data_IF_200210327907
#
_entry.id   IF_200210327907
#
_cell.length_a   1.000
_cell.length_b   1.000
_cell.length_c   1.000
_cell.angle_alpha   90.00
_cell.angle_beta   90.00
_cell.angle_gamma   90.00
#
_symmetry.space_group_name_H-M   'P 1'
#
loop_
_entity.id
_entity.type
_entity.pdbx_description
1 polymer ?
#
# COMPACT_ATOMS: atom_id res chain seq x y z
N UNK A 1 24.10 3.40 -10.20
CA UNK A 1 23.49 3.58 -11.46
C UNK A 1 21.99 4.38 -11.03
N UNK A 2 22.03 5.72 -11.20
CA UNK A 2 20.28 5.91 -11.07
C UNK A 2 20.27 6.20 -12.22
N UNK A 3 18.70 5.28 -12.44
CA UNK A 3 17.72 5.34 -13.28
C UNK A 3 16.97 6.58 -12.89
N UNK A 4 17.19 7.80 -14.69
CA UNK A 4 16.36 8.95 -14.81
C UNK A 4 15.18 8.70 -14.39
N UNK A 5 14.30 9.59 -13.75
CA UNK A 5 12.48 9.06 -13.37
C UNK A 5 11.71 9.47 -14.76
N UNK A 6 12.50 10.58 -15.64
CA UNK A 6 11.63 10.19 -16.81
C UNK A 6 11.68 8.83 -17.50
N UNK A 7 12.80 8.29 -17.58
CA UNK A 7 12.52 6.88 -17.88
C UNK A 7 11.74 5.79 -17.81
N UNK A 8 11.59 5.80 -15.92
CA UNK A 8 10.78 5.06 -15.50
C UNK A 8 9.29 5.77 -15.26
N UNK A 9 8.80 7.05 -15.42
CA UNK A 9 7.61 7.40 -16.04
C UNK A 9 7.48 6.88 -17.54
N UNK A 10 8.35 6.56 -18.73
CA UNK A 10 7.85 6.48 -20.02
C UNK A 10 7.56 4.49 -19.81
N UNK A 11 8.30 4.17 -18.56
CA UNK A 11 7.98 2.79 -18.21
C UNK A 11 6.89 2.44 -18.24
N UNK A 12 6.32 3.08 -17.51
CA UNK A 12 5.04 2.94 -16.35
C UNK A 12 3.88 3.52 -17.19
N UNK A 13 4.03 4.25 -18.28
CA UNK A 13 2.84 4.60 -18.81
C UNK A 13 1.65 3.65 -18.83
N UNK A 14 1.65 2.57 -18.84
CA UNK A 14 0.47 1.75 -19.15
C UNK A 14 -0.03 1.85 -17.38
N UNK A 15 0.19 1.95 -16.37
CA UNK A 15 0.12 1.63 -15.10
C UNK A 15 -0.09 2.27 -14.28
N UNK A 16 -1.64 1.71 -13.86
CA UNK A 16 -2.39 2.63 -13.03
C UNK A 16 -2.30 2.43 -11.52
N UNK A 17 -1.64 3.61 -10.70
CA UNK A 17 -0.97 3.42 -9.45
C UNK A 17 -2.74 3.34 -8.32
N UNK A 18 -2.66 2.07 -7.56
CA UNK A 18 -3.87 2.42 -5.70
C UNK A 18 -2.73 2.52 -5.56
N UNK A 19 -2.92 3.33 -4.17
CA UNK A 19 -2.11 3.72 -2.86
C UNK A 19 -3.34 4.01 -1.82
N UNK A 20 -2.92 4.18 -0.93
CA UNK A 20 -4.06 4.66 0.27
C UNK A 20 -3.36 3.67 1.49
N UNK A 21 -4.17 3.88 2.12
CA UNK A 21 -4.38 2.97 3.47
C UNK A 21 -5.23 1.92 3.53
N UNK A 22 -4.81 1.19 4.60
CA UNK A 22 -5.11 -0.61 4.76
C UNK A 22 -6.96 -0.46 4.78
N UNK A 23 -6.80 -1.46 4.65
CA UNK A 23 -8.80 -1.21 4.67
C UNK A 23 -9.59 -0.09 3.63
N UNK A 24 -8.72 0.67 2.56
CA UNK A 24 -9.29 1.60 1.53
C UNK A 24 -9.96 0.95 0.51
N UNK A 25 -9.95 -0.50 0.39
CA UNK A 25 -10.68 -0.85 -0.58
C UNK A 25 -9.60 -1.12 -1.66
N UNK A 26 -8.17 -0.68 -1.52
CA UNK A 26 -7.08 -1.38 -3.27
C UNK A 26 -7.23 -2.27 -3.98
N UNK A 27 -6.94 -3.12 -3.03
CA UNK A 27 -6.89 -4.99 -3.28
C UNK A 27 -8.25 -5.66 -4.28
N UNK A 28 -9.39 -4.77 -3.46
CA UNK A 28 -10.90 -5.22 -4.25
C UNK A 28 -10.98 -4.73 -5.59
N UNK A 29 -10.56 -2.85 -5.21
CA UNK A 29 -11.30 -2.09 -6.62
C UNK A 29 -9.99 -2.44 -7.89
N UNK A 30 -8.79 -2.59 -7.16
CA UNK A 30 -7.73 -3.31 -8.21
C UNK A 30 -8.22 -4.65 -8.98
N UNK A 31 -8.62 -5.74 -8.17
CA UNK A 31 -9.02 -7.05 -8.92
C UNK A 31 -9.84 -6.79 -9.43
N UNK A 32 -11.20 -5.89 -9.21
CA UNK A 32 -12.21 -5.79 -9.95
C UNK A 32 -12.19 -4.92 -11.00
N UNK A 33 -11.11 -3.83 -11.14
CA UNK A 33 -10.83 -3.28 -12.29
C UNK A 33 -10.48 -4.13 -13.58
N UNK A 34 -9.39 -4.71 -13.11
CA UNK A 34 -8.49 -5.68 -13.56
C UNK A 34 -9.18 -6.63 -14.31
N UNK A 35 -9.98 -7.45 -13.99
CA UNK A 35 -11.10 -8.39 -14.21
C UNK A 35 -11.99 -7.70 -15.01
N UNK A 36 -12.53 -6.32 -15.12
CA UNK A 36 -13.07 -5.62 -15.99
C UNK A 36 -13.02 -5.14 -17.23
N UNK A 37 -11.48 -5.08 -17.29
CA UNK A 37 -10.38 -4.36 -18.49
C UNK A 37 -9.66 -5.15 -19.01
N UNK A 38 -9.86 -6.41 -18.56
CA UNK A 38 -8.53 -7.32 -18.57
C UNK A 38 -6.93 -6.84 -18.73
N UNK A 39 -6.76 -6.12 -17.78
CA UNK A 39 -5.30 -5.75 -16.84
C UNK A 39 -5.05 -6.41 -15.85
N UNK A 40 -3.36 -6.57 -16.00
CA UNK A 40 -2.67 -7.16 -14.92
C UNK A 40 -2.95 -7.01 -13.51
N UNK A 41 -3.68 -7.44 -12.32
CA UNK A 41 -3.67 -7.00 -11.32
C UNK A 41 -1.99 -7.28 -10.83
N UNK A 42 -1.02 -5.86 -9.75
CA UNK A 42 -0.38 -6.44 -9.51
C UNK A 42 -0.40 -6.15 -7.79
N UNK A 43 0.30 -6.74 -7.03
CA UNK A 43 0.57 -6.25 -5.65
C UNK A 43 1.73 -6.56 -5.00
N UNK A 44 2.45 -5.94 -4.16
CA UNK A 44 3.58 -5.92 -3.29
C UNK A 44 3.13 -6.79 -1.93
N UNK A 45 1.85 -7.14 -1.60
CA UNK A 45 1.41 -7.80 -0.47
C UNK A 45 2.63 -8.82 0.16
N UNK A 46 2.99 -8.64 1.23
CA UNK A 46 4.33 -10.06 1.71
C UNK A 46 4.03 -11.33 1.42
N UNK A 47 2.03 -11.53 1.40
CA UNK A 47 1.02 -12.77 1.06
C UNK A 47 1.64 -13.27 -0.54
N UNK A 48 1.73 -12.07 -1.42
CA UNK A 48 2.13 -12.39 -2.71
C UNK A 48 3.22 -13.41 -3.35
N UNK A 49 3.22 -14.82 -3.88
CA UNK A 49 4.72 -15.20 -4.02
C UNK A 49 5.85 -14.66 -4.80
N UNK A 50 6.12 -13.43 -4.79
CA UNK A 50 7.49 -12.84 -5.40
C UNK A 50 7.94 -12.11 -4.04
N UNK A 51 7.13 -12.17 -2.87
CA UNK A 51 7.56 -11.51 -1.86
C UNK A 51 9.00 -12.68 -1.20
N UNK A 52 8.94 -14.07 -0.85
CA UNK A 52 9.67 -14.92 -0.33
C UNK A 52 10.90 -14.70 -1.45
N UNK A 53 11.13 -14.49 -2.51
CA UNK A 53 12.05 -14.60 -3.26
C UNK A 53 13.00 -13.02 -3.45
N UNK A 54 11.70 -11.70 -3.24
CA UNK A 54 12.27 -10.56 -2.97
C UNK A 54 13.09 -10.90 -1.15
N UNK A 55 12.78 -11.28 -0.57
CA UNK A 55 13.19 -11.13 0.95
C UNK A 55 14.72 -12.00 0.69
N UNK A 56 14.67 -13.09 0.17
CA UNK A 56 15.72 -13.74 0.11
C UNK A 56 17.15 -12.88 -0.62
N UNK A 57 16.92 -12.34 -1.04
CA UNK A 57 17.53 -11.39 -2.21
C UNK A 57 18.17 -9.51 -1.51
N UNK A 58 16.70 -9.15 -0.38
CA UNK A 58 17.68 -8.41 0.35
C UNK A 58 18.68 -8.46 1.44
N UNK A 59 19.90 -7.58 1.30
CA UNK A 59 20.49 -7.33 2.38
C UNK A 59 20.56 -6.84 3.81
N UNK A 60 20.39 -7.81 4.22
CA UNK A 60 20.10 -7.76 6.01
C UNK A 60 19.46 -6.51 6.84
N UNK A 61 21.18 -5.39 6.02
CA UNK A 61 20.94 -3.69 6.60
C UNK A 61 19.78 -3.06 5.97
N UNK A 62 19.05 -3.87 5.28
CA UNK A 62 17.96 -2.77 4.82
C UNK A 62 16.42 -3.52 4.70
N UNK A 63 16.56 -4.73 6.08
CA UNK A 63 15.59 -5.18 6.38
C UNK A 63 14.13 -4.17 7.38
N UNK A 64 12.95 -4.39 6.95
CA UNK A 64 12.16 -3.97 7.30
C UNK A 64 12.11 -3.99 8.88
N UNK A 65 11.40 -2.48 9.36
CA UNK A 65 11.20 -2.38 10.75
C UNK A 65 11.01 -3.55 11.46
N UNK A 66 10.39 -4.71 10.91
CA UNK A 66 9.82 -5.92 11.75
C UNK A 66 11.22 -6.69 12.03
N UNK A 67 12.33 -6.13 11.59
CA UNK A 67 13.50 -6.99 11.64
C UNK A 67 14.09 -5.86 13.09
N UNK A 68 15.31 -6.62 13.57
CA UNK A 68 16.01 -6.13 14.78
C UNK A 68 17.81 -6.78 14.19
N UNK A 69 18.12 -5.86 13.17
CA UNK A 69 19.91 -6.49 12.50
C UNK A 69 19.82 -7.87 12.16
N UNK A 70 18.68 -7.77 10.89
CA UNK A 70 18.41 -8.48 10.16
C UNK A 70 17.61 -9.71 10.67
N UNK A 71 17.32 -10.09 11.98
CA UNK A 71 16.57 -11.00 12.17
C UNK A 71 15.16 -10.66 12.78
N UNK A 72 14.18 -11.18 12.29
CA UNK A 72 12.76 -10.84 12.79
C UNK A 72 12.52 -10.82 14.12
N UNK A 73 11.64 -9.91 14.86
CA UNK A 73 11.47 -9.89 16.17
C UNK A 73 10.57 -11.28 16.50
N UNK A 74 10.56 -11.76 18.00
CA UNK A 74 9.48 -12.22 17.97
C UNK A 74 8.43 -11.59 18.11
N UNK A 75 6.94 -12.20 18.34
CA UNK A 75 6.06 -11.27 18.59
C UNK A 75 5.98 -11.06 19.78
N UNK A 76 6.66 -11.68 21.18
CA UNK A 76 6.27 -10.23 22.32
C UNK A 76 7.68 -9.31 22.20
N UNK A 77 8.80 -9.38 21.43
CA UNK A 77 9.88 -8.25 21.28
C UNK A 77 8.86 -7.06 19.99
N UNK A 78 7.96 -7.49 19.33
CA UNK A 78 7.62 -6.66 18.52
C UNK A 78 6.01 -5.85 18.88
N UNK A 79 5.56 -6.70 19.40
CA UNK A 79 4.17 -6.11 20.06
C UNK A 79 4.26 -5.43 21.37
N UNK A 80 5.13 -5.60 22.13
CA UNK A 80 5.56 -4.70 23.53
C UNK A 80 6.29 -3.58 22.99
N UNK A 81 6.90 -2.84 22.03
CA UNK A 81 6.75 -1.88 21.46
C UNK A 81 6.12 -0.71 21.63
N UNK A 82 6.16 0.70 22.40
CA UNK A 82 5.58 1.88 22.52
C UNK A 82 5.03 2.31 20.99
N UNK A 83 3.94 2.92 21.19
CA UNK A 83 3.86 4.03 19.85
C UNK A 83 4.74 4.80 18.91
N UNK A 84 5.53 5.38 19.76
CA UNK A 84 6.63 6.13 19.19
C UNK A 84 7.50 5.41 19.11
N UNK A 85 8.27 3.97 19.16
CA UNK A 85 9.13 3.02 19.08
C UNK A 85 9.35 2.86 17.67
N UNK A 86 7.69 2.13 17.23
CA UNK A 86 7.12 1.91 16.08
C UNK A 86 7.60 2.69 15.05
N UNK A 87 6.81 4.01 15.52
CA UNK A 87 7.37 5.71 14.20
C UNK A 87 8.46 5.74 14.10
N UNK A 88 9.54 5.16 15.21
CA UNK A 88 10.88 5.72 15.22
C UNK A 88 11.48 4.89 14.21
N UNK A 89 10.97 3.23 14.50
CA UNK A 89 11.61 2.12 13.38
C UNK A 89 11.17 2.51 11.90
N UNK A 90 10.06 3.03 11.60
CA UNK A 90 9.30 2.95 10.66
C UNK A 90 10.25 4.17 10.07
N UNK A 91 10.73 5.09 10.30
CA UNK A 91 11.30 6.25 10.00
C UNK A 91 12.85 5.92 10.09
N UNK A 92 13.56 5.03 10.40
CA UNK A 92 14.45 4.42 10.23
C UNK A 92 15.06 3.41 9.26
N UNK A 93 13.96 2.28 9.09
CA UNK A 93 13.82 1.72 8.08
C UNK A 93 13.54 2.15 6.52
N UNK A 94 13.83 3.15 6.46
CA UNK A 94 12.81 4.21 5.46
C UNK A 94 13.70 3.69 3.87
N UNK A 95 15.12 3.48 4.14
CA UNK A 95 15.93 2.85 3.49
C UNK A 95 15.38 1.63 2.47
N UNK A 96 14.57 0.74 3.87
CA UNK A 96 14.56 -0.90 3.54
C UNK A 96 12.94 -1.00 2.48
N UNK A 97 11.96 0.18 2.68
CA UNK A 97 10.88 0.48 1.90
C UNK A 97 11.29 0.89 1.02
N UNK A 98 12.09 1.49 0.56
CA UNK A 98 12.44 2.11 -1.01
C UNK A 98 12.69 0.95 -1.60
N UNK A 99 13.73 0.32 -0.88
CA UNK A 99 14.61 -0.92 -1.75
C UNK A 99 13.11 -1.99 -2.27
N UNK A 100 12.40 -2.35 -1.54
CA UNK A 100 10.94 -2.71 -1.78
C UNK A 100 10.04 -2.47 -3.06
N UNK A 101 10.45 -0.92 -3.00
CA UNK A 101 9.56 -0.54 -3.96
C UNK A 101 10.32 -0.38 -5.14
N UNK A 102 11.98 -0.38 -5.06
CA UNK A 102 12.85 -0.80 -6.27
C UNK A 102 12.55 -1.81 -6.98
N UNK A 103 12.23 -3.55 -6.25
CA UNK A 103 11.54 -4.25 -6.58
C UNK A 103 10.28 -4.38 -7.21
N UNK A 104 9.57 -3.85 -6.66
CA UNK A 104 8.11 -3.46 -7.07
C UNK A 104 8.05 -2.71 -8.76
N UNK A 105 8.58 -2.12 -8.52
CA UNK A 105 8.44 -1.33 -9.97
C UNK A 105 9.34 -1.84 -11.28
N UNK A 106 10.42 -2.79 -10.57
CA UNK A 106 10.80 -3.56 -11.75
C UNK A 106 10.24 -4.34 -12.05
N UNK A 107 9.24 -5.42 -11.45
CA UNK A 107 7.99 -6.33 -11.79
C UNK A 107 7.08 -5.69 -12.82
N UNK A 108 6.67 -4.38 -11.86
CA UNK A 108 5.58 -3.80 -13.15
C UNK A 108 6.07 -3.47 -14.23
N UNK A 109 7.35 -2.82 -14.46
CA UNK A 109 8.09 -2.61 -15.45
C UNK A 109 7.89 -3.82 -16.44
N UNK A 110 8.20 -4.76 -15.82
CA UNK A 110 8.13 -5.81 -17.12
C UNK A 110 6.56 -6.33 -17.27
N UNK A 111 5.74 -6.43 -16.43
CA UNK A 111 4.32 -6.42 -16.90
C UNK A 111 3.91 -5.60 -17.60
N UNK A 112 4.18 -3.86 -17.57
CA UNK A 112 3.82 -3.13 -18.48
C UNK A 112 4.23 -3.22 -19.95
N UNK A 113 5.32 -3.67 -20.19
CA UNK A 113 5.69 -3.54 -21.62
C UNK A 113 5.12 -4.16 -22.49
N UNK A 114 3.74 -5.23 -21.67
CA UNK A 114 2.62 -5.59 -22.74
C UNK A 114 1.18 -5.62 -22.48
N UNK A 115 0.77 -5.00 -21.79
CA UNK A 115 -0.29 -5.03 -20.62
C UNK A 115 -0.46 -3.69 -20.21
N UNK A 116 -1.37 -3.44 -19.54
CA UNK A 116 -2.31 -2.37 -19.27
C UNK A 116 -1.97 -2.99 -17.49
N UNK A 117 -1.50 -2.42 -17.00
CA UNK A 117 -1.35 -2.78 -14.84
C UNK A 117 -1.75 -2.05 -14.23
N UNK A 118 -3.19 -2.70 -13.21
CA UNK A 118 -3.18 -2.31 -12.34
C UNK A 118 -2.50 -2.27 -10.65
N UNK A 119 -1.71 -1.47 -10.29
CA UNK A 119 -0.04 -1.82 -9.21
C UNK A 119 -0.95 -1.30 -7.58
N UNK A 120 -1.17 -2.32 -6.90
CA UNK A 120 -1.35 -1.96 -5.36
C UNK A 120 -0.35 -2.58 -4.68
N UNK A 121 0.53 -0.83 -4.64
CA UNK A 121 1.50 -1.30 -3.68
C UNK A 121 1.56 -0.22 -2.65
N UNK A 122 2.48 -0.26 -1.49
CA UNK A 122 3.22 0.17 -0.80
C UNK A 122 4.06 1.84 -0.76
N UNK A 123 3.32 3.14 -1.32
CA UNK A 123 4.54 4.13 -1.80
C UNK A 123 3.83 5.19 -0.80
N UNK A 124 4.48 5.47 0.19
CA UNK A 124 4.94 6.77 0.97
C UNK A 124 5.65 7.79 0.44
N UNK A 125 6.16 7.74 -0.39
CA UNK A 125 6.77 9.24 -1.10
C UNK A 125 6.07 9.38 -2.32
N UNK A 126 4.68 9.71 -2.05
CA UNK A 126 4.16 11.15 -3.12
C UNK A 126 4.79 12.09 -3.97
N UNK A 127 5.84 12.30 -3.51
CA UNK A 127 6.34 13.04 -4.68
C UNK A 127 7.63 12.25 -5.73
N UNK A 128 8.12 11.17 -5.64
CA UNK A 128 8.33 9.98 -6.07
C UNK A 128 7.61 9.63 -6.82
N UNK A 129 6.27 9.31 -6.39
CA UNK A 129 5.42 8.57 -7.67
C UNK A 129 4.77 9.92 -8.41
N UNK A 130 4.82 11.01 -7.84
CA UNK A 130 4.08 11.83 -9.00
C UNK A 130 5.73 12.23 -10.19
N UNK A 131 6.69 11.88 -9.80
CA UNK A 131 7.81 12.03 -10.57
C UNK A 131 8.12 10.63 -12.02
N UNK A 132 7.56 9.31 -11.32
CA UNK A 132 7.25 8.43 -12.07
C UNK A 132 6.03 8.14 -13.12
N UNK A 133 4.97 8.59 -12.56
CA UNK A 133 3.34 8.52 -12.71
C UNK A 133 3.30 9.87 -13.40
N UNK A 134 1.85 9.85 -13.83
CA UNK A 134 0.95 10.84 -14.52
C UNK A 134 -0.34 10.91 -12.87
N UNK A 135 -0.58 12.19 -12.65
CA UNK A 135 -1.60 12.63 -11.65
C UNK A 135 -3.19 11.20 -11.92
N UNK A 136 -3.39 11.54 -13.49
CA UNK A 136 -4.97 10.67 -13.91
C UNK A 136 -4.44 9.57 -13.58
N UNK A 137 -3.11 8.88 -13.29
CA UNK A 137 -3.28 7.45 -13.12
C UNK A 137 -2.98 6.85 -11.81
N UNK A 138 -3.00 7.88 -11.28
CA UNK A 138 -2.84 7.70 -9.42
C UNK A 138 -4.35 7.64 -9.10
N UNK A 139 -4.48 6.66 -7.98
CA UNK A 139 -5.53 6.48 -7.11
C UNK A 139 -5.07 6.47 -5.71
N UNK A 140 -5.77 7.15 -4.66
CA UNK A 140 -5.84 7.21 -3.42
C UNK A 140 -7.06 6.71 -2.80
N UNK A 141 -6.88 5.06 -2.05
CA UNK A 141 -7.97 4.35 -1.39
C UNK A 141 -7.67 4.90 0.07
N UNK A 142 -8.87 5.38 0.47
CA UNK A 142 -8.59 6.05 2.02
C UNK A 142 -9.52 5.34 3.03
N UNK A 143 -8.80 5.13 3.88
CA UNK A 143 -10.35 4.71 5.42
C UNK A 143 -10.30 5.01 6.54
N UNK A 144 -10.93 5.63 7.43
CA UNK A 144 -10.80 6.12 8.82
C UNK A 144 -10.21 4.98 9.65
N UNK A 145 -9.10 5.64 10.68
CA UNK A 145 -8.67 4.65 11.15
C UNK A 145 -9.70 3.93 12.09
N UNK A 146 -11.10 4.30 12.67
CA UNK A 146 -11.95 3.70 13.28
C UNK A 146 -12.37 2.26 12.07
N UNK A 147 -12.90 2.36 10.93
CA UNK A 147 -13.17 1.85 10.08
C UNK A 147 -11.58 0.38 9.75
N UNK A 148 -10.33 1.25 9.91
CA UNK A 148 -9.44 0.33 9.99
C UNK A 148 -9.28 -0.91 10.90
N UNK A 149 -9.12 -0.29 11.96
CA UNK A 149 -9.70 -0.57 13.60
C UNK A 149 -10.45 -1.81 12.92
N UNK A 150 -11.79 -1.53 13.15
CA UNK A 150 -12.55 -2.37 12.69
C UNK A 150 -12.72 -3.81 11.97
N UNK A 151 -12.20 -3.45 10.66
CA UNK A 151 -12.10 -4.40 9.87
C UNK A 151 -10.65 -4.85 9.73
N UNK A 152 -10.02 -4.36 10.39
CA UNK A 152 -8.32 -5.23 9.82
C UNK A 152 -8.55 -6.80 10.51
N UNK A 153 -8.54 -6.87 12.04
CA UNK A 153 -8.36 -7.90 12.31
C UNK A 153 -9.54 -9.08 12.10
N UNK A 154 -10.57 -8.68 11.20
CA UNK A 154 -11.20 -9.86 10.94
C UNK A 154 -11.12 -10.29 9.72
N UNK A 155 -10.04 -9.76 8.92
CA UNK A 155 -9.66 -10.15 7.67
C UNK A 155 -8.70 -11.52 7.29
N UNK A 156 -9.32 -12.10 6.69
CA UNK A 156 -8.55 -13.90 6.83
C UNK A 156 -7.33 -13.43 7.05
N UNK A 157 -6.87 -12.64 5.37
CA UNK A 157 -5.07 -12.59 5.20
C UNK A 157 -4.68 -11.86 6.66
N UNK A 158 -5.07 -11.25 7.85
CA UNK A 158 -4.62 -10.79 8.76
C UNK A 158 -4.89 -11.79 10.35
N UNK A 159 -5.43 -12.59 9.87
CA UNK A 159 -5.98 -13.71 11.06
C UNK A 159 -4.49 -13.62 11.90
N UNK A 160 -3.57 -13.95 11.20
CA UNK A 160 -1.92 -14.63 11.78
C UNK A 160 -1.61 -13.49 12.63
N UNK A 161 -1.45 -12.64 12.01
CA UNK A 161 -1.19 -11.02 12.79
C UNK A 161 -2.39 -10.69 14.53
N UNK A 162 -3.60 -11.15 14.36
CA UNK A 162 -4.63 -11.02 15.29
C UNK A 162 -4.35 -11.97 16.16
N UNK A 163 -4.12 -13.32 15.93
CA UNK A 163 -3.82 -14.38 16.76
C UNK A 163 -2.46 -14.30 17.59
N UNK A 164 -1.51 -13.84 16.62
CA UNK A 164 -0.54 -13.46 17.24
C UNK A 164 -0.10 -12.31 18.57
N UNK A 165 -1.07 -11.00 18.30
CA UNK A 165 -1.40 -10.19 19.28
C UNK A 165 -2.46 -10.68 20.96
N UNK A 166 -3.55 -11.64 20.51
CA UNK A 166 -4.02 -12.77 21.30
C UNK A 166 -3.45 -13.04 21.94
N UNK A 167 -2.23 -14.12 21.68
CA UNK A 167 -1.43 -15.35 22.43
C UNK A 167 -0.63 -14.29 23.40
N UNK A 168 -0.56 -13.16 23.62
CA UNK A 168 0.48 -12.37 24.40
C UNK A 168 -0.35 -12.04 25.89
N UNK A 169 0.50 -11.41 26.61
CA UNK A 169 0.05 -11.27 27.76
C UNK A 169 -0.45 -9.80 27.50
N UNK A 170 -1.31 -9.27 28.13
CA UNK A 170 -1.66 -7.91 28.39
C UNK A 170 -2.01 -7.06 26.51
N UNK A 171 -2.50 -8.20 25.98
CA UNK A 171 -3.26 -8.44 24.79
C UNK A 171 -3.70 -6.94 24.37
N UNK A 172 -4.75 -6.27 25.08
CA UNK A 172 -5.99 -5.41 25.26
C UNK A 172 -5.31 -4.35 24.73
N UNK A 173 -3.72 -4.07 25.76
CA UNK A 173 -2.86 -3.06 25.71
C UNK A 173 -2.09 -3.23 24.43
N UNK A 174 -1.78 -4.09 23.86
CA UNK A 174 -0.97 -4.29 22.85
C UNK A 174 -1.84 -4.04 21.28
N UNK A 175 -2.94 -4.18 21.50
CA UNK A 175 -3.75 -4.06 20.73
C UNK A 175 -4.42 -2.36 20.61
N UNK A 176 -4.56 -1.66 21.27
CA UNK A 176 -4.86 -0.29 21.86
C UNK A 176 -3.22 0.60 21.01
N UNK A 177 -2.24 0.10 21.06
CA UNK A 177 -1.03 0.56 20.87
C UNK A 177 -1.47 0.50 19.02
N UNK A 178 -1.37 -0.54 18.80
CA UNK A 178 -1.72 -0.94 17.05
C UNK A 178 -2.98 -0.15 16.88
N UNK A 179 -4.29 0.07 17.12
CA UNK A 179 -5.33 0.87 17.06
C UNK A 179 -4.63 1.96 16.58
N UNK A 180 -3.55 2.92 18.10
CA UNK A 180 -3.11 4.66 17.44
C UNK A 180 -1.98 4.88 16.02
N UNK A 181 -1.22 3.52 16.20
CA UNK A 181 -0.88 3.75 14.77
C UNK A 181 -1.62 3.57 13.59
N UNK A 182 -2.70 2.73 13.61
CA UNK A 182 -3.67 2.84 12.20
C UNK A 182 -4.33 4.02 12.18
N UNK A 183 -4.61 4.87 13.48
CA UNK A 183 -5.09 6.33 13.08
C UNK A 183 -4.44 6.76 12.67
N UNK A 184 -2.82 7.38 13.47
CA UNK A 184 -1.89 8.07 13.09
C UNK A 184 -1.59 7.74 11.35
N UNK A 185 -1.49 6.74 11.26
CA UNK A 185 -1.14 6.12 9.66
C UNK A 185 -2.69 6.72 8.80
N UNK A 186 -3.45 6.44 8.98
CA UNK A 186 -4.95 6.90 8.46
C UNK A 186 -4.87 8.32 8.19
N UNK A 187 -4.59 9.10 9.42
CA UNK A 187 -4.26 10.73 9.58
C UNK A 187 -3.32 11.34 8.52
N UNK A 188 -2.18 10.69 8.56
CA UNK A 188 -0.81 10.97 7.93
C UNK A 188 -1.24 10.62 5.99
N UNK A 189 -1.45 10.06 5.72
CA UNK A 189 -1.89 9.18 4.30
C UNK A 189 -2.79 10.19 3.44
N UNK A 190 -4.00 10.80 4.16
CA UNK A 190 -5.16 11.27 3.83
C UNK A 190 -4.11 12.63 4.14
N UNK A 191 -3.65 13.37 5.19
CA UNK A 191 -2.67 14.22 4.81
C UNK A 191 -1.53 14.87 3.86
N UNK A 192 -1.03 13.81 3.16
CA UNK A 192 -0.70 13.45 1.83
C UNK A 192 -1.36 13.07 1.01
N UNK A 193 -1.67 12.61 0.84
CA UNK A 193 -2.82 12.76 -0.26
C UNK A 193 -3.52 14.36 -0.84
N UNK A 194 -3.94 14.42 0.50
CA UNK A 194 -4.47 16.05 0.17
C UNK A 194 -3.19 16.97 -0.06
N UNK A 195 -2.31 17.44 0.20
CA UNK A 195 -0.94 18.28 0.18
C UNK A 195 -0.54 17.81 -1.37
N UNK A 196 -0.69 16.56 -1.80
CA UNK A 196 -0.59 16.36 -3.38
C UNK A 196 -1.64 16.62 -4.48
N UNK A 197 -2.74 16.51 -3.90
CA UNK A 197 -3.63 16.92 -4.63
C UNK A 197 -3.88 15.83 -5.05
N UNK A 198 -3.86 14.71 -4.60
CA UNK A 198 -4.22 13.37 -5.00
C UNK A 198 -6.11 13.17 -5.49
N UNK A 199 -6.40 12.63 -6.38
CA UNK A 199 -7.75 11.91 -6.62
C UNK A 199 -7.88 10.95 -5.49
N UNK A 200 -8.99 11.15 -4.44
CA UNK A 200 -9.01 10.28 -3.54
C UNK A 200 -9.95 10.16 -3.17
N UNK A 201 -10.52 9.08 -2.58
CA UNK A 201 -11.78 8.10 -2.21
C UNK A 201 -11.65 7.64 -0.94
N UNK A 202 -12.81 8.39 -0.20
CA UNK A 202 -12.35 8.21 1.58
C UNK A 202 -13.43 7.09 1.73
N UNK A 203 -13.25 5.96 1.69
CA UNK A 203 -14.32 4.89 1.85
C UNK A 203 -15.24 5.26 3.61
N UNK A 204 -16.42 4.66 3.80
CA UNK A 204 -17.33 5.03 4.58
C UNK A 204 -18.28 3.65 4.60
N UNK A 205 -19.13 4.11 5.52
CA UNK A 205 -19.87 2.40 5.74
C UNK A 205 -21.13 2.30 4.86
N UNK A 206 -21.29 3.28 3.85
CA UNK A 206 -21.83 3.15 2.40
C UNK A 206 -21.40 3.41 1.21
N UNK A 207 -20.47 2.82 1.40
CA UNK A 207 -18.97 2.77 -0.13
C UNK A 207 -19.27 1.54 -0.41
N UNK A 208 -20.05 1.46 -1.65
CA UNK A 208 -20.32 0.25 -2.64
C UNK A 208 -19.14 0.21 -3.28
N UNK A 209 -19.11 -0.85 -4.29
CA UNK A 209 -17.88 -1.74 -5.32
C UNK A 209 -18.34 -0.92 -6.26
N UNK A 210 -19.46 -0.89 -6.25
CA UNK A 210 -19.87 -0.27 -8.07
C UNK A 210 -19.63 1.47 -8.10
N UNK A 211 -19.85 1.46 -6.73
CA UNK A 211 -19.99 3.51 -7.00
C UNK A 211 -18.28 3.45 -6.57
N UNK A 212 -17.40 3.04 -6.15
CA UNK A 212 -15.91 3.15 -6.02
C UNK A 212 -15.45 3.12 -7.28
N UNK A 213 -15.54 1.88 -8.47
CA UNK A 213 -15.73 1.57 -9.51
C UNK A 213 -15.52 2.51 -10.33
N UNK A 214 -17.24 2.99 -10.83
CA UNK A 214 -17.42 4.23 -11.28
C UNK A 214 -16.32 5.15 -11.23
N UNK A 215 -16.49 5.96 -10.24
CA UNK A 215 -15.39 7.21 -9.77
C UNK A 215 -14.01 6.32 -10.03
N UNK A 216 -13.61 6.19 -10.10
CA UNK A 216 -12.27 5.38 -10.22
C UNK A 216 -12.09 5.06 -12.06
N UNK A 217 -13.21 4.49 -12.66
CA UNK A 217 -13.58 4.49 -14.22
C UNK A 217 -13.66 5.81 -15.11
N UNK A 218 -13.93 6.95 -14.09
CA UNK A 218 -14.31 8.76 -14.41
C UNK A 218 -12.79 8.96 -14.72
N UNK A 219 -12.02 8.67 -13.12
CA UNK A 219 -10.97 9.67 -12.94
C UNK A 219 -9.67 8.87 -13.83
N UNK A 220 -9.41 7.71 -14.48
CA UNK A 220 -8.81 6.74 -15.35
C UNK A 220 -9.32 6.80 -16.55
N UNK A 221 -10.11 8.06 -17.20
CA UNK A 221 -11.18 7.90 -18.18
C UNK A 221 -11.04 6.68 -18.54
N UNK A 222 -11.21 5.48 -18.29
CA UNK A 222 -11.47 4.01 -18.91
C UNK A 222 -13.06 4.00 -19.78
N UNK A 223 -14.53 4.81 -19.16
CA UNK A 223 -15.40 4.77 -19.93
C UNK A 223 -15.49 5.77 -21.55
N UNK A 224 -15.81 5.12 -22.26
CA UNK A 224 -15.90 6.06 -23.67
C UNK A 224 -16.54 6.84 -23.94
N UNK A 225 -17.39 8.11 -22.98
CA UNK A 225 -17.92 8.88 -22.70
C UNK A 225 -18.13 10.45 -21.78
N UNK A 226 -16.49 10.25 -21.31
CA UNK A 226 -16.17 10.91 -20.19
C UNK A 226 -15.13 12.34 -20.83
N UNK A 227 -14.87 13.30 -21.26
CA UNK A 227 -14.01 14.30 -21.57
C UNK A 227 -13.19 14.16 -20.15
N UNK A 228 -11.74 13.95 -20.15
CA UNK A 228 -10.58 13.64 -18.98
C UNK A 228 -10.68 15.21 -18.83
N UNK A 229 -11.02 15.28 -17.40
CA UNK A 229 -10.61 16.66 -16.76
C UNK A 229 -9.69 16.88 -16.40
#
# INVERSE_FOLDING_TARGET
MNIANNILKRSLQNVYFFVGTACGGKTTMGRELSKKYGFIYFSDNWNEPNWKEWESIIDGKYQPYSHNGGKPFSNEEYFSRSVEEFLADRKSSQAATMENIAFSIIEIIKLAQKNTVVADIWIEDYDFLLEISDYSRIACLLAPGELIIRDYYQRDDHMDFTRAIQSLENSEQKFEVQNELFRIGAKEVAEQAKKHNLFSIMRSEESTIENTLMLLEKHFCLTSNVECM
#
